data_IF_363337287743
#
_entry.id   IF_363337287743
#
_cell.length_a   1.000
_cell.length_b   1.000
_cell.length_c   1.000
_cell.angle_alpha   90.00
_cell.angle_beta   90.00
_cell.angle_gamma   90.00
#
_symmetry.space_group_name_H-M   'P 1'
#
loop_
_entity.id
_entity.type
_entity.pdbx_description
1 polymer ?
#
# COMPACT_ATOMS: atom_id res chain seq x y z
N UNK A 1 8.25 37.43 14.32
CA UNK A 1 8.92 36.40 14.31
C UNK A 1 9.73 35.67 15.59
N UNK A 2 10.02 37.13 16.33
CA UNK A 2 10.42 35.92 17.77
C UNK A 2 9.45 35.53 18.76
N UNK A 3 7.93 35.99 18.32
CA UNK A 3 6.94 34.77 18.82
C UNK A 3 6.33 33.79 18.16
N UNK A 4 7.05 33.48 16.77
CA UNK A 4 6.90 32.55 16.14
C UNK A 4 8.25 31.30 16.23
N UNK A 5 9.30 32.02 16.63
CA UNK A 5 10.24 31.32 17.07
C UNK A 5 9.90 30.48 17.97
N UNK A 6 9.74 31.42 19.38
CA UNK A 6 9.33 30.74 20.39
C UNK A 6 8.43 29.62 20.61
N UNK A 7 6.93 30.04 20.00
CA UNK A 7 6.10 28.85 19.58
C UNK A 7 6.99 27.45 18.91
N UNK A 8 7.78 27.55 17.79
CA UNK A 8 8.32 26.62 17.08
C UNK A 8 9.66 26.23 17.43
N UNK A 9 10.08 26.64 18.78
CA UNK A 9 11.66 26.73 19.74
C UNK A 9 12.11 25.40 19.74
N UNK A 10 11.01 24.20 20.12
CA UNK A 10 11.71 22.77 20.39
C UNK A 10 11.90 22.21 19.30
N UNK A 11 11.38 23.04 17.75
CA UNK A 11 11.58 22.39 16.18
C UNK A 11 12.71 22.95 15.59
N UNK A 12 12.69 24.18 15.95
CA UNK A 12 14.19 24.67 15.80
C UNK A 12 14.72 24.14 16.24
N UNK A 13 15.40 23.64 17.66
CA UNK A 13 16.44 23.53 18.39
C UNK A 13 17.04 21.85 17.93
N UNK A 14 15.92 21.06 17.88
CA UNK A 14 16.09 19.78 16.87
C UNK A 14 16.32 19.34 15.67
N UNK A 15 16.06 20.19 15.16
CA UNK A 15 16.33 20.35 13.00
C UNK A 15 17.40 20.49 12.82
N UNK A 16 17.91 19.01 11.97
CA UNK A 16 18.96 19.27 11.30
C UNK A 16 18.93 19.78 10.17
N UNK A 17 18.25 20.31 9.11
CA UNK A 17 18.39 20.71 8.10
C UNK A 17 17.13 22.03 7.90
N UNK A 18 17.15 22.74 7.31
CA UNK A 18 16.03 24.07 7.16
C UNK A 18 14.78 23.13 6.57
N UNK A 19 14.93 22.04 6.04
CA UNK A 19 13.43 21.29 5.38
C UNK A 19 12.39 20.58 6.25
N UNK A 20 13.23 20.04 7.19
CA UNK A 20 12.74 19.85 8.46
C UNK A 20 11.91 20.83 9.54
N UNK A 21 12.22 21.89 9.33
CA UNK A 21 11.73 23.32 9.79
C UNK A 21 10.45 23.65 8.75
N UNK A 22 10.49 23.45 7.39
CA UNK A 22 9.27 24.03 6.43
C UNK A 22 8.88 22.68 6.40
N UNK A 23 8.56 21.54 6.65
CA UNK A 23 8.15 20.44 6.94
C UNK A 23 7.36 20.35 8.42
N UNK A 24 7.88 21.24 9.67
CA UNK A 24 6.82 21.41 10.74
C UNK A 24 6.32 22.76 10.56
N UNK A 25 6.56 23.39 10.13
CA UNK A 25 5.62 24.95 9.88
C UNK A 25 4.64 24.80 9.18
N UNK A 26 4.63 23.97 7.97
CA UNK A 26 3.45 23.41 7.00
C UNK A 26 2.63 22.88 8.02
N UNK A 27 3.45 21.51 8.89
CA UNK A 27 2.41 20.48 9.61
C UNK A 27 1.72 21.38 10.62
N UNK A 28 2.39 22.64 11.08
CA UNK A 28 1.43 23.28 11.77
C UNK A 28 0.78 24.80 11.41
N UNK A 29 0.25 24.13 10.16
CA UNK A 29 -0.41 24.96 9.00
C UNK A 29 -0.23 26.70 8.76
N UNK A 30 1.47 26.35 8.47
CA UNK A 30 1.75 27.61 8.00
C UNK A 30 2.03 27.85 6.41
N UNK A 31 1.60 28.54 5.48
CA UNK A 31 1.73 28.38 3.92
C UNK A 31 2.68 29.51 3.65
N UNK A 32 2.70 29.64 2.10
CA UNK A 32 3.54 30.17 1.93
C UNK A 32 2.98 31.66 1.90
N UNK A 33 1.21 31.92 1.73
CA UNK A 33 0.98 33.43 1.85
C UNK A 33 0.80 33.66 3.47
N UNK A 34 1.43 32.78 4.73
CA UNK A 34 1.52 32.54 6.00
C UNK A 34 2.89 33.66 6.41
N UNK A 35 4.20 32.70 5.57
CA UNK A 35 5.30 33.30 5.29
C UNK A 35 5.56 34.62 4.73
N UNK A 36 4.76 34.89 3.92
CA UNK A 36 5.00 36.39 2.93
C UNK A 36 3.98 37.53 4.34
N UNK A 37 3.32 36.84 5.44
CA UNK A 37 3.00 38.29 6.46
C UNK A 37 4.61 38.19 7.48
N UNK A 38 5.57 37.57 7.13
CA UNK A 38 6.90 37.15 8.00
C UNK A 38 7.72 38.13 6.84
N UNK A 39 7.34 39.04 5.91
CA UNK A 39 7.99 39.21 4.96
C UNK A 39 9.05 38.28 4.25
N UNK A 40 9.29 37.15 4.04
CA UNK A 40 10.12 35.93 3.51
C UNK A 40 8.50 35.76 2.37
N UNK A 41 9.86 35.24 1.06
CA UNK A 41 9.17 35.01 -0.36
C UNK A 41 8.24 33.61 -0.05
N UNK A 42 8.64 32.68 0.36
CA UNK A 42 8.00 31.65 0.43
C UNK A 42 8.46 30.44 1.97
N UNK A 43 7.74 29.52 2.42
CA UNK A 43 7.82 28.77 3.80
C UNK A 43 9.15 28.11 4.29
N UNK A 44 9.99 27.76 2.69
CA UNK A 44 11.42 27.51 2.71
C UNK A 44 12.23 28.48 3.02
N UNK A 45 12.05 29.92 2.32
CA UNK A 45 12.92 30.65 3.04
C UNK A 45 12.87 31.49 4.59
N UNK A 46 11.88 31.57 4.83
CA UNK A 46 11.34 31.29 6.90
C UNK A 46 11.82 30.73 7.34
N UNK A 47 12.34 29.12 6.45
CA UNK A 47 12.44 28.18 7.51
C UNK A 47 14.19 27.76 7.22
N UNK A 48 14.74 28.47 6.58
CA UNK A 48 16.36 28.74 6.03
C UNK A 48 16.39 29.85 7.32
N UNK A 49 16.14 30.98 7.36
CA UNK A 49 16.27 32.01 7.97
C UNK A 49 16.31 31.47 9.31
N UNK A 50 15.01 30.98 9.90
CA UNK A 50 14.83 30.71 11.27
C UNK A 50 15.97 29.40 11.52
N UNK A 51 16.11 28.26 11.02
CA UNK A 51 17.26 27.66 10.76
C UNK A 51 19.02 28.55 11.06
N UNK A 52 19.06 29.47 10.20
CA UNK A 52 20.67 30.34 10.40
C UNK A 52 20.40 31.14 11.59
N UNK A 53 19.34 31.39 12.30
CA UNK A 53 19.34 32.40 13.59
C UNK A 53 19.39 31.67 15.24
N UNK A 54 18.83 30.35 14.77
CA UNK A 54 19.29 29.03 16.00
C UNK A 54 21.35 28.61 15.83
N UNK A 55 21.60 29.52 17.77
CA UNK A 55 22.77 29.57 18.00
C UNK A 55 23.00 27.44 17.80
N UNK A 56 23.82 27.09 16.78
CA UNK A 56 24.29 25.53 16.76
C UNK A 56 25.51 25.77 17.62
N UNK A 57 26.00 25.28 18.38
CA UNK A 57 27.30 24.83 18.68
C UNK A 57 28.31 24.54 17.76
N UNK A 58 29.89 24.27 17.77
CA UNK A 58 30.64 24.39 17.00
C UNK A 58 30.36 22.68 16.99
N UNK A 59 29.57 21.95 17.78
CA UNK A 59 29.32 20.65 17.70
C UNK A 59 28.47 20.08 16.74
N UNK A 60 27.86 21.17 15.67
CA UNK A 60 27.25 20.88 14.69
C UNK A 60 27.29 19.35 13.73
N UNK A 61 27.44 17.95 13.81
CA UNK A 61 27.58 17.13 12.81
C UNK A 61 27.75 17.52 11.20
N UNK A 62 28.69 17.94 10.85
CA UNK A 62 28.31 17.95 9.85
C UNK A 62 27.51 17.95 8.66
N UNK A 63 26.73 18.87 7.87
CA UNK A 63 25.75 19.46 6.63
C UNK A 63 25.43 17.75 6.29
N UNK A 64 24.48 16.93 6.10
CA UNK A 64 24.82 15.37 5.39
C UNK A 64 24.56 15.67 4.19
N UNK A 65 25.61 15.34 3.98
CA UNK A 65 26.26 15.82 2.57
C UNK A 65 24.89 14.65 1.64
N UNK A 66 24.88 15.48 0.51
CA UNK A 66 23.14 15.16 -0.39
C UNK A 66 23.32 13.37 -0.12
N UNK A 67 22.35 12.78 0.30
CA UNK A 67 22.40 11.14 0.58
C UNK A 67 22.88 10.75 -0.50
N UNK A 68 24.15 10.42 -1.01
CA UNK A 68 24.23 9.25 -2.26
C UNK A 68 23.28 8.34 -2.15
N UNK A 69 22.70 8.02 -3.37
CA UNK A 69 21.57 7.28 -3.83
C UNK A 69 21.77 5.77 -3.13
N UNK A 70 20.95 5.40 -1.60
CA UNK A 70 21.39 4.08 -1.56
C UNK A 70 22.36 3.21 -2.61
N UNK A 71 23.15 2.86 -2.69
CA UNK A 71 23.73 1.88 -3.76
C UNK A 71 22.79 0.46 -3.36
N UNK A 72 22.46 -0.03 -4.88
CA UNK A 72 21.54 -0.67 -4.82
C UNK A 72 21.99 -2.36 -4.38
N UNK A 73 21.63 -2.69 -2.96
CA UNK A 73 22.34 -3.41 -2.71
C UNK A 73 21.30 -4.94 -2.72
N UNK A 74 21.86 -5.88 -3.62
CA UNK A 74 21.67 -6.66 -4.21
C UNK A 74 20.20 -7.81 -3.62
N UNK A 75 20.43 -7.79 -1.92
CA UNK A 75 20.43 -8.64 -0.90
C UNK A 75 18.75 -8.15 -1.04
N UNK A 76 18.59 -6.26 -1.37
CA UNK A 76 17.25 -5.98 -1.06
C UNK A 76 16.60 -6.27 -2.34
N UNK A 77 16.75 -6.28 -3.05
CA UNK A 77 16.32 -7.31 -4.69
C UNK A 77 16.00 -8.24 -4.57
N UNK A 78 16.75 -9.19 -3.79
CA UNK A 78 16.93 -10.34 -3.85
C UNK A 78 15.20 -10.74 -2.67
N UNK A 79 15.56 -10.30 -1.56
CA UNK A 79 14.16 -10.01 -0.44
C UNK A 79 13.06 -9.93 -0.87
N UNK A 80 13.29 -8.72 -2.02
CA UNK A 80 11.71 -8.49 -2.99
C UNK A 80 11.35 -9.72 -3.71
N UNK A 81 12.14 -10.64 -4.69
CA UNK A 81 11.35 -11.43 -5.27
C UNK A 81 11.09 -12.66 -4.46
N UNK A 82 11.66 -12.95 -3.54
CA UNK A 82 11.59 -14.01 -2.31
C UNK A 82 10.05 -14.47 -2.51
N UNK A 83 9.20 -13.52 -1.65
CA UNK A 83 7.23 -13.90 -2.02
C UNK A 83 7.31 -14.32 -2.96
N UNK A 84 7.24 -13.70 -4.35
CA UNK A 84 7.09 -14.45 -5.62
C UNK A 84 7.89 -16.25 -5.83
N UNK A 85 8.93 -16.18 -5.56
CA UNK A 85 10.22 -16.92 -5.86
C UNK A 85 9.26 -18.22 -4.66
N UNK A 86 8.71 -18.06 -3.26
CA UNK A 86 8.37 -18.77 -2.67
C UNK A 86 7.01 -19.23 -3.07
N UNK A 87 6.08 -18.52 -3.42
CA UNK A 87 4.82 -18.65 -3.93
C UNK A 87 4.64 -19.34 -4.84
N UNK A 88 5.24 -19.10 -6.02
CA UNK A 88 5.84 -20.41 -7.36
C UNK A 88 5.86 -21.71 -6.73
N UNK A 89 7.37 -21.66 -5.91
CA UNK A 89 7.66 -23.04 -5.28
C UNK A 89 6.69 -23.79 -4.58
N UNK A 90 5.78 -23.05 -3.92
CA UNK A 90 4.92 -23.67 -2.65
C UNK A 90 3.10 -24.09 -3.96
N UNK A 91 3.17 -23.46 -5.18
CA UNK A 91 2.38 -23.37 -6.22
C UNK A 91 2.62 -25.10 -7.31
N UNK A 92 3.60 -24.94 -7.15
CA UNK A 92 4.59 -25.95 -8.00
C UNK A 92 4.49 -27.34 -7.05
N UNK A 93 5.02 -27.29 -5.94
CA UNK A 93 4.97 -28.14 -5.06
C UNK A 93 2.89 -28.82 -4.29
N UNK A 94 2.05 -27.98 -5.00
CA UNK A 94 0.78 -28.04 -4.85
C UNK A 94 0.54 -28.99 -5.96
N UNK A 95 1.22 -29.04 -7.35
CA UNK A 95 1.14 -29.42 -8.38
C UNK A 95 1.33 -30.87 -8.45
N UNK A 96 2.37 -31.20 -7.75
CA UNK A 96 2.85 -32.36 -7.70
C UNK A 96 2.49 -33.42 -6.16
N UNK A 97 1.60 -33.13 -5.44
CA UNK A 97 0.84 -33.51 -4.44
C UNK A 97 0.04 -33.67 -4.27
N UNK A 98 -0.71 -35.14 -3.54
CA UNK A 98 -1.53 -35.18 -3.91
C UNK A 98 -2.32 -36.02 -2.12
N UNK A 99 -3.61 -36.25 -1.87
CA UNK A 99 -3.61 -36.10 -0.25
C UNK A 99 -3.35 -35.72 0.62
N UNK A 100 -3.11 -36.13 1.77
CA UNK A 100 -2.55 -35.49 3.26
C UNK A 100 -1.04 -34.53 3.17
N UNK A 101 -0.77 -34.61 2.30
CA UNK A 101 0.63 -34.28 1.81
C UNK A 101 0.58 -32.91 0.97
N UNK A 102 -0.36 -32.76 0.15
CA UNK A 102 -1.12 -31.63 -0.52
C UNK A 102 -1.42 -30.62 0.48
N UNK A 103 -2.14 -30.89 1.12
CA UNK A 103 -2.77 -30.15 3.01
C UNK A 103 -1.26 -29.57 3.36
N UNK A 104 -0.37 -30.48 4.35
CA UNK A 104 0.70 -30.27 4.64
C UNK A 104 1.51 -29.12 3.71
N UNK A 105 1.83 -28.91 2.02
CA UNK A 105 2.52 -28.21 1.67
C UNK A 105 1.78 -26.87 1.25
N UNK A 106 -0.11 -26.81 1.39
CA UNK A 106 -0.52 -25.90 1.15
C UNK A 106 -0.31 -24.85 2.64
N UNK A 107 -0.39 -25.81 3.81
CA UNK A 107 0.29 -25.02 4.82
C UNK A 107 1.50 -24.13 5.23
N UNK A 108 2.14 -25.10 4.51
CA UNK A 108 3.86 -24.51 4.51
C UNK A 108 3.88 -23.34 3.64
N UNK A 109 3.18 -23.44 2.68
CA UNK A 109 3.17 -22.41 1.83
C UNK A 109 2.92 -20.83 1.99
N UNK A 110 1.11 -21.02 2.56
CA UNK A 110 0.98 -19.94 3.25
C UNK A 110 1.77 -19.45 4.22
N UNK A 111 2.33 -19.97 5.22
CA UNK A 111 3.16 -20.06 6.57
C UNK A 111 4.32 -19.18 5.68
N UNK A 112 5.24 -19.29 4.69
CA UNK A 112 6.13 -19.40 4.05
C UNK A 112 5.65 -17.73 3.42
N UNK A 113 5.14 -18.06 2.71
CA UNK A 113 4.36 -16.79 2.21
C UNK A 113 4.24 -15.26 2.66
N UNK A 114 3.35 -15.76 3.70
CA UNK A 114 3.06 -14.84 4.84
C UNK A 114 4.15 -14.50 5.66
N UNK A 115 5.21 -15.01 5.90
CA UNK A 115 6.31 -14.91 6.72
C UNK A 115 7.07 -13.81 5.85
N UNK A 116 7.35 -14.21 4.34
CA UNK A 116 8.40 -13.59 3.63
C UNK A 116 7.99 -12.12 3.25
N UNK A 117 6.18 -11.98 3.44
CA UNK A 117 5.34 -10.97 2.87
C UNK A 117 5.44 -9.98 4.64
N UNK A 118 5.60 -10.40 5.53
CA UNK A 118 6.16 -10.35 6.74
C UNK A 118 7.13 -9.60 6.68
N UNK A 119 8.17 -10.15 6.58
CA UNK A 119 9.45 -9.64 6.26
C UNK A 119 10.14 -8.56 5.59
N UNK A 120 9.32 -8.64 4.45
CA UNK A 120 9.71 -7.57 3.52
C UNK A 120 8.62 -6.24 3.50
N UNK A 121 7.75 -6.76 4.27
CA UNK A 121 6.61 -5.68 4.97
C UNK A 121 7.06 -4.59 6.43
N UNK A 122 8.20 -5.43 6.69
CA UNK A 122 8.95 -5.39 8.44
C UNK A 122 10.13 -4.58 8.29
N UNK A 123 10.73 -4.74 7.35
CA UNK A 123 12.73 -5.00 7.36
C UNK A 123 12.43 -4.23 6.28
N UNK A 124 11.92 -4.34 5.08
CA UNK A 124 12.20 -3.41 3.39
C UNK A 124 12.30 -1.64 3.47
N UNK A 125 12.24 -1.73 2.10
CA UNK A 125 12.23 -0.33 2.22
C UNK A 125 11.13 0.52 1.87
N UNK A 126 9.72 -0.46 2.25
CA UNK A 126 8.20 0.17 2.73
C UNK A 126 8.37 -0.23 4.00
N UNK A 127 9.25 -0.31 4.99
CA UNK A 127 8.84 -0.62 6.46
C UNK A 127 8.46 0.61 6.94
N UNK A 128 7.80 0.81 7.81
CA UNK A 128 7.05 2.16 8.43
C UNK A 128 8.16 2.67 9.28
N UNK A 129 8.35 3.60 9.93
CA UNK A 129 9.41 4.72 10.82
C UNK A 129 9.30 3.77 12.49
N UNK A 130 10.00 3.27 12.32
CA UNK A 130 9.99 2.84 13.94
C UNK A 130 9.00 4.17 15.49
N UNK A 131 8.35 3.18 15.72
CA UNK A 131 6.93 4.25 16.50
C UNK A 131 5.73 4.15 16.24
N UNK A 132 5.44 3.29 15.42
CA UNK A 132 3.64 3.13 14.78
C UNK A 132 3.08 1.95 14.87
N UNK A 133 2.96 1.90 16.58
CA UNK A 133 2.61 0.66 17.07
C UNK A 133 1.09 0.01 16.75
N UNK A 134 0.05 0.27 16.89
CA UNK A 134 -1.23 -0.12 16.64
C UNK A 134 -1.34 -0.29 15.71
N UNK A 135 -1.97 0.15 14.76
CA UNK A 135 -2.56 0.70 13.10
C UNK A 135 -1.93 -0.43 12.64
N UNK A 136 -0.60 -0.71 12.37
CA UNK A 136 0.46 -1.84 11.77
C UNK A 136 -0.01 -3.48 11.64
N UNK A 137 -0.70 -3.97 12.73
CA UNK A 137 -0.92 -4.81 13.10
C UNK A 137 -2.64 -4.92 12.15
N UNK A 138 -3.35 -4.03 11.96
CA UNK A 138 -4.79 -4.39 11.48
C UNK A 138 -4.15 -4.25 10.27
N UNK A 139 -3.44 -3.48 9.68
CA UNK A 139 -3.33 -3.46 8.57
C UNK A 139 -2.87 -4.96 7.97
N UNK A 140 -1.36 -5.53 8.01
CA UNK A 140 -1.47 -7.01 8.28
C UNK A 140 -2.40 -8.12 8.22
N UNK A 141 -2.92 -7.27 8.88
CA UNK A 141 -3.94 -8.52 9.38
C UNK A 141 -4.88 -8.69 8.10
N UNK A 142 -5.46 -7.60 7.86
CA UNK A 142 -6.70 -7.04 6.65
C UNK A 142 -5.99 -7.02 5.44
N UNK A 143 -4.73 -7.15 4.85
CA UNK A 143 -3.66 -7.63 3.64
C UNK A 143 -3.82 -8.64 3.78
N UNK A 144 -3.35 -9.52 4.62
CA UNK A 144 -3.38 -11.40 4.67
C UNK A 144 -4.90 -11.88 4.62
N UNK A 145 -6.09 -10.78 4.88
CA UNK A 145 -7.21 -11.36 4.89
C UNK A 145 -7.89 -11.20 3.34
N UNK A 146 -7.61 -10.18 2.66
CA UNK A 146 -8.05 -9.66 1.18
C UNK A 146 -6.83 -10.57 0.25
N UNK A 147 -6.05 -11.19 0.57
CA UNK A 147 -5.14 -11.86 -0.36
C UNK A 147 -5.67 -12.85 -0.32
N UNK A 148 -5.94 -13.77 0.75
CA UNK A 148 -6.79 -14.98 1.40
C UNK A 148 -7.95 -14.79 0.66
N UNK A 149 -8.82 -13.89 0.58
CA UNK A 149 -10.28 -13.43 -0.17
C UNK A 149 -10.05 -13.54 -1.89
N UNK A 150 -8.84 -12.98 -2.50
CA UNK A 150 -8.73 -12.99 -3.79
C UNK A 150 -8.19 -14.51 -4.33
N UNK A 151 -8.13 -15.23 -3.32
CA UNK A 151 -7.84 -16.71 -3.88
C UNK A 151 -8.36 -17.65 -3.88
N UNK A 152 -9.24 -17.17 -2.54
CA UNK A 152 -10.40 -18.12 -2.71
C UNK A 152 -11.82 -17.72 -2.34
N UNK A 153 -11.90 -16.85 -2.24
CA UNK A 153 -13.26 -15.80 -2.04
C UNK A 153 -14.25 -15.77 -3.25
N UNK A 154 -13.61 -16.03 -4.68
CA UNK A 154 -14.23 -16.40 -5.54
C UNK A 154 -14.91 -17.44 -5.93
N UNK A 155 -14.29 -18.30 -5.32
CA UNK A 155 -14.88 -19.97 -5.55
C UNK A 155 -15.73 -20.24 -4.75
N UNK A 156 -15.63 -19.22 -3.07
CA UNK A 156 -16.93 -19.34 -2.45
C UNK A 156 -18.02 -18.59 -2.44
N UNK A 157 -17.61 -17.63 -3.11
CA UNK A 157 -19.07 -17.02 -3.56
C UNK A 157 -20.26 -17.48 -4.60
N UNK A 158 -19.15 -17.86 -5.82
CA UNK A 158 -19.90 -19.23 -6.45
C UNK A 158 -20.21 -20.33 -6.34
N UNK A 159 -19.59 -20.89 -5.13
CA UNK A 159 -20.73 -21.89 -4.72
C UNK A 159 -21.48 -21.92 -3.52
N UNK A 160 -21.70 -19.99 -2.81
CA UNK A 160 -22.76 -20.01 -2.10
C UNK A 160 -23.11 -19.62 -3.38
N UNK A 161 -23.92 -18.92 -4.77
CA UNK A 161 -24.66 -18.92 -5.11
C UNK A 161 -25.05 -19.76 -5.44
N UNK A 162 -24.72 -21.52 -5.84
CA UNK A 162 -25.09 -22.18 -6.22
C UNK A 162 -25.95 -23.30 -6.02
N UNK A 163 -26.04 -22.94 -4.51
CA UNK A 163 -26.86 -23.71 -3.70
C UNK A 163 -26.11 -24.59 -2.60
N UNK A 164 -24.79 -23.92 -2.21
CA UNK A 164 -23.76 -23.87 -1.07
C UNK A 164 -22.46 -24.40 -1.56
N UNK A 165 -21.30 -24.55 -0.80
CA UNK A 165 -20.27 -25.21 -0.83
C UNK A 165 -20.85 -26.89 -0.48
N UNK A 166 -20.66 -27.27 -1.36
CA UNK A 166 -20.87 -28.67 -1.18
C UNK A 166 -19.52 -29.56 -0.78
N UNK A 167 -18.17 -29.02 -0.29
CA UNK A 167 -17.05 -30.11 0.09
C UNK A 167 -16.27 -28.76 0.69
N UNK A 168 -15.50 -28.94 1.33
CA UNK A 168 -14.34 -27.89 1.94
C UNK A 168 -13.38 -27.91 0.48
N UNK A 169 -12.40 -26.66 0.98
CA UNK A 169 -11.53 -26.05 -0.05
C UNK A 169 -10.68 -27.38 -0.15
N UNK A 170 -10.66 -28.31 -1.87
CA UNK A 170 -9.76 -28.81 -1.90
C UNK A 170 -8.42 -29.07 -2.81
N UNK A 171 -8.57 -27.21 -2.98
CA UNK A 171 -7.50 -26.76 -3.86
C UNK A 171 -7.30 -27.16 -5.35
N UNK A 172 -7.88 -28.12 -5.71
CA UNK A 172 -8.33 -27.95 -7.49
C UNK A 172 -8.73 -27.34 -8.46
N UNK A 173 -8.22 -27.39 -9.32
CA UNK A 173 -9.20 -26.27 -10.20
C UNK A 173 -10.64 -26.78 -10.49
N UNK A 174 -10.73 -28.26 -10.64
CA UNK A 174 -12.20 -28.75 -10.59
C UNK A 174 -13.19 -28.39 -9.52
N UNK A 175 -12.83 -28.77 -8.36
CA UNK A 175 -13.07 -29.33 -6.84
C UNK A 175 -14.08 -28.15 -6.66
N UNK A 176 -15.40 -28.99 -5.92
CA UNK A 176 -16.30 -27.98 -5.34
C UNK A 176 -15.99 -26.37 -5.13
N UNK A 177 -14.88 -26.11 -4.68
CA UNK A 177 -14.40 -24.62 -4.14
C UNK A 177 -13.31 -24.31 -5.26
N UNK A 178 -13.16 -24.02 -5.68
CA UNK A 178 -11.93 -24.24 -6.96
C UNK A 178 -11.20 -22.98 -6.63
N UNK A 179 -9.50 -22.73 -6.47
CA UNK A 179 -8.67 -22.13 -5.71
C UNK A 179 -7.92 -20.89 -6.98
N UNK A 180 -7.87 -19.98 -6.95
CA UNK A 180 -7.79 -19.29 -8.29
C UNK A 180 -5.82 -18.91 -7.62
N UNK A 181 -4.93 -19.38 -8.45
CA UNK A 181 -3.81 -19.08 -8.47
C UNK A 181 -3.01 -18.38 -9.00
N UNK A 182 -3.32 -17.49 -9.92
CA UNK A 182 -2.64 -16.83 -10.74
C UNK A 182 -3.09 -15.56 -9.79
N UNK A 183 -3.84 -14.69 -9.42
CA UNK A 183 -3.93 -13.51 -8.68
C UNK A 183 -2.94 -13.70 -7.60
N UNK A 184 -3.03 -14.64 -7.17
CA UNK A 184 -1.92 -14.74 -5.46
C UNK A 184 -0.53 -14.59 -5.92
N UNK A 185 0.00 -15.47 -7.08
CA UNK A 185 0.79 -15.47 -7.85
C UNK A 185 1.59 -14.17 -8.37
N UNK A 186 0.48 -13.33 -8.65
CA UNK A 186 0.40 -12.14 -9.45
C UNK A 186 0.92 -10.70 -8.45
N UNK A 187 -0.05 -11.07 -7.01
CA UNK A 187 -0.26 -10.16 -6.64
C UNK A 187 1.40 -10.63 -5.19
N UNK A 188 1.66 -11.78 -4.68
CA UNK A 188 3.16 -11.66 -4.86
C UNK A 188 4.36 -11.75 -4.91
N UNK A 189 4.26 -11.36 -6.76
CA UNK A 189 5.33 -11.09 -7.65
C UNK A 189 5.64 -8.99 -7.49
N UNK A 190 3.99 -8.79 -7.54
CA UNK A 190 3.97 -7.43 -7.70
C UNK A 190 4.50 -6.54 -6.04
N UNK A 191 5.52 -7.34 -5.59
CA UNK A 191 5.94 -6.77 -4.31
C UNK A 191 7.25 -6.25 -4.78
N UNK A 192 8.03 -6.93 -5.81
CA UNK A 192 9.21 -6.19 -6.48
C UNK A 192 9.23 -4.57 -7.33
N UNK A 193 7.99 -4.26 -7.93
CA UNK A 193 7.46 -3.38 -8.97
C UNK A 193 7.23 -2.28 -7.93
N UNK A 194 6.37 -2.63 -7.15
CA UNK A 194 5.78 -2.04 -5.73
C UNK A 194 6.97 -1.08 -4.84
N UNK A 195 8.06 -1.84 -4.73
CA UNK A 195 9.32 -1.48 -4.12
C UNK A 195 9.92 -0.49 -4.90
N UNK A 196 9.85 -0.58 -5.95
CA UNK A 196 10.91 -0.01 -6.55
C UNK A 196 10.00 1.27 -7.53
N UNK A 197 8.77 1.13 -7.29
CA UNK A 197 8.14 2.37 -8.04
C UNK A 197 7.59 3.51 -6.02
N UNK A 198 8.29 2.99 -4.91
CA UNK A 198 7.90 3.24 -4.01
C UNK A 198 9.40 4.58 -3.77
N UNK A 199 10.44 3.75 -4.06
CA UNK A 199 11.61 4.35 -4.38
C UNK A 199 12.24 5.35 -5.14
N UNK A 200 11.69 4.96 -6.50
CA UNK A 200 11.24 5.98 -7.62
C UNK A 200 10.84 7.26 -6.97
N UNK A 201 9.32 7.11 -6.32
CA UNK A 201 8.74 8.04 -6.07
C UNK A 201 9.50 9.14 -4.66
N UNK A 202 9.98 7.90 -4.01
CA UNK A 202 11.22 9.21 -2.78
C UNK A 202 12.09 9.72 -2.66
N UNK A 203 12.86 9.07 -4.25
CA UNK A 203 14.05 9.71 -4.88
C UNK A 203 13.86 10.43 -5.68
N UNK A 204 12.70 10.84 -6.29
CA UNK A 204 12.69 11.91 -7.68
C UNK A 204 11.64 12.46 -6.46
N UNK A 205 10.82 12.46 -5.62
CA UNK A 205 10.10 13.50 -4.48
C UNK A 205 11.47 14.60 -4.03
N UNK A 206 12.31 13.81 -4.02
CA UNK A 206 13.65 14.92 -2.49
C UNK A 206 14.16 15.63 -3.45
N UNK A 207 14.44 14.88 -4.82
CA UNK A 207 15.28 16.01 -6.14
C UNK A 207 14.90 17.65 -6.13
N UNK A 208 13.11 16.79 -6.17
CA UNK A 208 12.31 17.89 -6.83
C UNK A 208 11.89 18.97 -5.46
N UNK A 209 11.82 18.58 -4.19
CA UNK A 209 11.80 19.18 -2.99
C UNK A 209 13.07 19.83 -2.86
N UNK A 210 14.66 19.54 -3.11
CA UNK A 210 15.48 20.38 -3.33
C UNK A 210 15.94 21.35 -4.60
N UNK A 211 14.75 21.07 -5.46
CA UNK A 211 15.49 22.26 -6.82
C UNK A 211 14.06 23.00 -6.43
N UNK A 212 12.55 23.16 -5.94
CA UNK A 212 11.49 23.72 -5.78
C UNK A 212 11.96 25.11 -4.69
N UNK A 213 11.31 26.51 -4.78
CA UNK A 213 12.01 27.37 -4.19
C UNK A 213 10.30 27.67 -3.08
N UNK A 214 9.02 27.00 -3.40
CA UNK A 214 8.04 27.13 -2.94
C UNK A 214 6.63 25.78 -2.62
N UNK A 215 5.86 25.90 -1.55
CA UNK A 215 5.23 24.87 -1.22
C UNK A 215 4.34 24.68 -2.65
N UNK A 216 3.64 25.64 -3.11
CA UNK A 216 2.96 25.18 -4.47
C UNK A 216 3.47 24.75 -5.65
N UNK A 217 4.92 24.82 -5.77
CA UNK A 217 5.55 24.57 -6.78
C UNK A 217 6.32 23.09 -6.44
N UNK A 218 6.01 22.57 -5.17
CA UNK A 218 7.15 21.36 -4.92
C UNK A 218 5.46 20.43 -5.49
N UNK A 219 4.33 21.11 -4.95
CA UNK A 219 2.92 20.25 -4.76
C UNK A 219 2.54 20.06 -6.77
N UNK A 220 2.70 20.93 -7.58
CA UNK A 220 2.33 21.06 -8.60
C UNK A 220 3.32 20.23 -9.47
N UNK A 221 5.14 19.66 -9.14
CA UNK A 221 5.92 19.16 -10.02
C UNK A 221 6.03 17.50 -8.99
N UNK A 222 5.52 17.59 -8.01
CA UNK A 222 5.11 16.13 -7.34
C UNK A 222 3.84 15.11 -7.45
N UNK A 223 2.27 16.18 -7.87
CA UNK A 223 1.44 15.16 -8.49
C UNK A 223 1.37 14.62 -9.71
N UNK A 224 2.05 15.09 -10.81
CA UNK A 224 2.10 14.17 -12.08
C UNK A 224 3.33 13.32 -11.66
N UNK A 225 4.16 13.04 -11.09
CA UNK A 225 5.08 12.29 -10.70
C UNK A 225 4.53 11.40 -9.94
N UNK A 226 3.41 11.18 -8.95
CA UNK A 226 2.45 10.40 -8.30
C UNK A 226 1.83 9.82 -8.97
N UNK A 227 1.08 10.16 -10.22
CA UNK A 227 0.02 9.37 -10.90
C UNK A 227 0.94 8.96 -11.89
N UNK A 228 2.06 9.46 -12.36
CA UNK A 228 3.11 8.48 -13.30
C UNK A 228 3.65 7.48 -12.75
N UNK A 229 3.53 7.39 -11.38
CA UNK A 229 4.38 6.01 -10.61
C UNK A 229 3.29 4.93 -10.15
N UNK A 230 2.18 5.46 -10.23
CA UNK A 230 1.03 4.74 -9.87
C UNK A 230 0.44 4.15 -11.44
N UNK A 231 0.58 4.68 -12.36
CA UNK A 231 -0.06 4.36 -13.30
C UNK A 231 1.43 3.54 -14.24
N UNK A 232 2.54 3.37 -13.82
CA UNK A 232 3.83 2.45 -13.67
C UNK A 232 3.70 0.92 -13.10
N UNK A 233 2.87 1.22 -12.16
CA UNK A 233 2.78 -0.05 -11.57
C UNK A 233 1.84 -0.77 -11.94
N UNK A 234 0.33 0.49 -12.17
CA UNK A 234 -0.89 -0.37 -12.69
C UNK A 234 -0.24 -1.51 -14.19
N UNK A 235 0.46 -0.56 -14.93
CA UNK A 235 1.00 -1.20 -16.49
C UNK A 235 2.12 -2.34 -15.98
N UNK A 236 2.62 -2.19 -15.04
CA UNK A 236 3.60 -3.58 -14.58
C UNK A 236 2.64 -5.11 -13.82
N UNK A 237 1.76 -4.37 -13.22
CA UNK A 237 1.09 -5.30 -12.55
C UNK A 237 -0.23 -6.08 -13.49
N UNK A 238 -0.11 -5.16 -14.54
CA UNK A 238 -1.25 -5.72 -15.91
C UNK A 238 -0.18 -6.94 -16.77
N UNK A 239 1.14 -6.72 -16.98
CA UNK A 239 1.87 -7.30 -18.10
C UNK A 239 2.17 -8.63 -16.95
N UNK A 240 2.54 -8.33 -15.52
CA UNK A 240 2.81 -9.64 -14.50
C UNK A 240 1.77 -10.42 -14.38
N UNK A 241 0.34 -9.88 -14.26
CA UNK A 241 -1.03 -10.57 -14.82
C UNK A 241 -0.91 -11.52 -16.16
N UNK A 242 -0.70 -10.87 -16.84
CA UNK A 242 -0.31 -11.80 -18.48
C UNK A 242 0.30 -12.81 -18.31
N UNK A 243 1.38 -12.74 -17.57
CA UNK A 243 2.80 -13.39 -18.00
C UNK A 243 2.15 -14.72 -16.90
N UNK A 244 1.27 -14.64 -15.47
CA UNK A 244 1.12 -15.38 -14.41
C UNK A 244 -0.28 -16.25 -14.98
N UNK A 245 -1.16 -15.53 -15.77
CA UNK A 245 -2.13 -16.19 -16.92
C UNK A 245 -1.76 -17.15 -17.64
N UNK A 246 -0.68 -16.48 -18.25
CA UNK A 246 -0.20 -17.88 -19.36
C UNK A 246 0.37 -18.87 -19.02
N UNK A 247 1.39 -18.37 -17.54
CA UNK A 247 2.32 -19.52 -17.20
C UNK A 247 1.21 -20.74 -16.63
N UNK A 248 0.33 -19.71 -16.24
CA UNK A 248 -0.59 -21.04 -15.50
C UNK A 248 -2.22 -21.79 -16.15
N UNK A 249 -2.11 -21.15 -17.58
CA UNK A 249 -3.07 -21.81 -18.23
C UNK A 249 -4.41 -21.20 -17.89
N UNK A 250 -4.40 -20.04 -17.31
CA UNK A 250 -5.57 -19.61 -16.71
C UNK A 250 -5.99 -18.18 -17.44
N UNK A 251 -7.50 -17.80 -16.95
CA UNK A 251 -7.75 -16.92 -17.85
C UNK A 251 -7.19 -15.56 -17.18
N UNK A 252 -6.81 -14.30 -17.40
CA UNK A 252 -6.18 -13.10 -16.71
C UNK A 252 -7.27 -12.16 -16.25
N UNK A 253 -7.47 -12.72 -14.72
CA UNK A 253 -8.77 -11.76 -13.96
C UNK A 253 -7.92 -9.87 -13.86
N UNK A 254 -7.58 -9.59 -14.23
CA UNK A 254 -7.03 -7.97 -14.46
C UNK A 254 -8.04 -7.41 -13.98
N UNK A 255 -9.46 -6.89 -13.38
CA UNK A 255 -9.95 -6.50 -12.92
C UNK A 255 -10.12 -6.53 -11.43
N UNK A 256 -10.18 -7.51 -10.82
CA UNK A 256 -9.58 -8.03 -9.33
C UNK A 256 -8.33 -7.92 -8.99
N UNK A 257 -7.16 -8.24 -9.40
CA UNK A 257 -6.00 -8.35 -9.50
C UNK A 257 -5.21 -6.75 -9.59
N UNK A 258 -5.84 -5.40 -10.82
CA UNK A 258 -5.32 -4.34 -10.56
C UNK A 258 -6.21 -4.05 -9.42
N UNK A 259 -7.53 -3.35 -9.23
CA UNK A 259 -7.98 -2.80 -8.35
C UNK A 259 -7.50 -3.18 -6.66
N UNK A 260 -7.32 -4.54 -6.41
CA UNK A 260 -7.04 -5.04 -5.10
C UNK A 260 -5.54 -4.46 -4.95
N UNK A 261 -4.26 -4.88 -5.87
CA UNK A 261 -2.75 -3.96 -6.21
C UNK A 261 -3.03 -2.96 -6.00
N UNK A 262 -3.79 -2.13 -6.77
CA UNK A 262 -4.03 -0.63 -6.24
C UNK A 262 -3.93 0.17 -5.05
N UNK A 263 -5.22 -0.50 -4.12
CA UNK A 263 -5.51 -0.68 -3.24
C UNK A 263 -4.22 -0.99 -2.20
N UNK A 264 -4.11 -1.75 -2.29
CA UNK A 264 -2.75 -2.20 -1.24
C UNK A 264 -1.49 -1.44 -1.46
N UNK A 265 -0.94 -1.35 -2.85
CA UNK A 265 0.44 -0.44 -3.01
C UNK A 265 -0.31 1.12 -2.59
N UNK A 266 -1.24 2.17 -2.86
CA UNK A 266 -1.92 3.17 -1.99
C UNK A 266 -1.89 2.92 -0.63
N UNK A 267 -2.76 2.15 0.04
CA UNK A 267 -2.57 1.81 1.57
C UNK A 267 -1.04 1.55 1.90
N UNK A 268 0.25 0.64 1.47
CA UNK A 268 1.08 1.05 1.79
C UNK A 268 2.06 1.58 2.01
N UNK A 269 1.98 3.04 0.46
CA UNK A 269 2.58 4.11 0.31
C UNK A 269 2.06 5.06 1.49
N UNK A 270 0.73 5.08 1.97
CA UNK A 270 0.56 6.44 2.95
C UNK A 270 1.24 5.56 4.38
N UNK A 271 0.75 4.45 4.72
CA UNK A 271 1.77 3.90 5.53
C UNK A 271 3.20 4.13 6.30
N UNK A 272 3.71 4.32 4.72
CA UNK A 272 5.22 4.48 4.71
C UNK A 272 5.64 5.59 4.81
N UNK A 273 4.54 6.49 4.69
CA UNK A 273 4.67 8.00 4.74
C UNK A 273 4.01 8.68 5.96
N UNK A 274 3.86 7.52 7.14
CA UNK A 274 3.31 8.00 8.27
C UNK A 274 1.95 7.98 8.21
N UNK A 275 0.66 7.98 7.77
CA UNK A 275 -0.37 8.06 7.75
C UNK A 275 -1.08 6.89 7.84
N UNK A 276 -0.82 5.69 8.92
CA UNK A 276 -1.53 4.21 8.78
C UNK A 276 -2.98 3.98 9.43
N UNK A 277 -3.60 5.19 9.68
CA UNK A 277 -4.83 4.84 10.47
C UNK A 277 -6.41 5.11 9.04
N UNK A 278 -5.63 6.00 8.16
CA UNK A 278 -6.91 6.06 6.82
C UNK A 278 -6.28 4.72 6.29
N UNK A 279 -5.80 4.40 5.70
CA UNK A 279 -5.24 2.88 4.67
C UNK A 279 -6.26 1.54 6.30
N UNK A 280 -5.99 1.32 7.23
CA UNK A 280 -6.26 0.05 8.02
C UNK A 280 -7.89 0.68 8.25
N UNK A 281 -8.57 1.21 8.09
CA UNK A 281 -10.00 1.90 8.17
C UNK A 281 -10.65 1.17 7.05
N UNK A 282 -9.99 2.05 5.64
CA UNK A 282 -10.42 1.39 4.39
C UNK A 282 -10.18 -0.24 4.06
N UNK A 283 -8.61 -0.77 4.20
CA UNK A 283 -8.34 -2.11 4.23
C UNK A 283 -9.49 -2.90 5.29
N UNK A 284 -9.84 -2.46 6.36
CA UNK A 284 -10.85 -3.05 7.14
C UNK A 284 -12.39 -2.81 6.59
N UNK A 285 -12.77 -1.73 6.10
CA UNK A 285 -13.92 -1.89 5.59
C UNK A 285 -14.33 -2.89 4.41
N UNK A 286 -13.11 -2.51 3.56
CA UNK A 286 -13.48 -3.70 1.80
C UNK A 286 -13.30 -4.62 2.58
N UNK A 287 -12.25 -5.24 3.37
CA UNK A 287 -12.65 -6.63 3.84
C UNK A 287 -13.70 -7.10 4.54
N UNK A 288 -14.28 -6.50 5.39
CA UNK A 288 -15.52 -6.91 5.98
C UNK A 288 -17.12 -6.51 4.50
N UNK A 289 -16.91 -6.29 3.92
CA UNK A 289 -17.44 -5.98 2.58
C UNK A 289 -17.83 -7.38 1.84
N UNK A 290 -16.41 -7.45 1.78
CA UNK A 290 -15.76 -9.21 0.87
C UNK A 290 -16.46 -10.08 1.81
N UNK A 291 -16.70 -9.86 3.28
CA UNK A 291 -17.50 -11.15 3.96
C UNK A 291 -18.54 -10.91 4.08
N UNK A 292 -19.58 -9.63 4.34
CA UNK A 292 -20.93 -9.56 4.03
C UNK A 292 -21.44 -9.77 2.77
N UNK A 293 -20.62 -10.23 1.41
CA UNK A 293 -21.08 -10.36 0.12
C UNK A 293 -21.91 -11.58 0.17
N UNK A 294 -21.05 -12.83 0.62
CA UNK A 294 -21.29 -14.52 1.04
C UNK A 294 -22.27 -14.88 1.94
N UNK A 295 -22.23 -13.68 2.97
CA UNK A 295 -23.58 -13.28 3.73
C UNK A 295 -24.83 -13.10 4.00
N UNK A 296 -24.98 -12.25 3.19
CA UNK A 296 -26.12 -11.59 2.45
C UNK A 296 -26.43 -12.55 1.30
N UNK A 297 -26.02 -13.31 0.55
CA UNK A 297 -26.36 -14.68 -0.32
C UNK A 297 -27.32 -15.87 0.40
N UNK A 298 -26.36 -16.19 1.67
CA UNK A 298 -26.73 -16.92 2.40
C UNK A 298 -28.14 -16.64 3.47
N UNK A 299 -28.03 -15.64 3.89
CA UNK A 299 -29.53 -14.93 4.60
C UNK A 299 -30.54 -14.81 3.73
N UNK A 300 -29.63 -14.59 2.36
CA UNK A 300 -31.12 -14.26 1.62
C UNK A 300 -32.08 -15.76 1.55
N UNK A 301 -31.50 -17.15 1.81
CA UNK A 301 -32.14 -18.32 1.93
C UNK A 301 -32.86 -18.46 2.99
N UNK A 302 -32.87 -17.43 3.73
CA UNK A 302 -34.39 -17.44 5.07
C UNK A 302 -35.60 -17.11 4.86
N UNK A 303 -36.70 -17.47 5.10
CA UNK A 303 -38.12 -17.21 4.84
C UNK A 303 -38.12 -15.75 4.71
N UNK A 304 -38.13 -15.09 3.89
CA UNK A 304 -38.64 -13.66 3.65
C UNK A 304 -37.65 -12.39 3.68
N UNK A 305 -36.28 -13.22 3.34
CA UNK A 305 -35.03 -11.97 3.35
C UNK A 305 -34.04 -12.04 1.56
N UNK A 306 -35.19 -12.98 0.57
CA UNK A 306 -34.69 -13.27 -0.53
C UNK A 306 -34.31 -11.74 -1.10
N UNK A 307 -34.52 -10.11 -0.48
CA UNK A 307 -34.44 -8.66 -1.14
C UNK A 307 -32.64 -9.18 -0.87
N UNK A 308 -32.27 -9.76 0.19
CA UNK A 308 -30.55 -9.59 0.98
C UNK A 308 -29.83 -9.97 -0.46
N UNK A 309 -29.83 -11.16 -1.14
CA UNK A 309 -29.21 -11.67 -1.99
C UNK A 309 -28.75 -11.38 -3.61
N UNK A 310 -30.17 -10.55 -4.03
CA UNK A 310 -30.79 -9.41 -4.96
C UNK A 310 -28.89 -8.89 -5.21
N UNK A 311 -28.45 -7.95 -4.56
CA UNK A 311 -27.29 -6.98 -5.30
C UNK A 311 -26.50 -7.69 -5.48
N UNK A 312 -26.29 -9.04 -4.98
CA UNK A 312 -24.79 -10.43 -5.33
C UNK A 312 -25.07 -10.42 -6.13
N UNK A 313 -25.83 -11.71 -6.52
CA UNK A 313 -26.69 -12.18 -7.37
C UNK A 313 -26.78 -11.70 -8.70
N UNK A 314 -27.57 -10.32 -8.88
CA UNK A 314 -27.29 -9.60 -10.01
C UNK A 314 -25.89 -9.41 -10.60
N UNK A 315 -25.27 -9.04 -9.42
CA UNK A 315 -23.50 -9.08 -9.87
C UNK A 315 -22.95 -9.71 -10.28
N UNK A 316 -23.08 -11.01 -9.79
CA UNK A 316 -22.36 -11.94 -10.20
C UNK A 316 -22.85 -12.68 -11.67
N UNK A 317 -24.24 -12.36 -11.56
CA UNK A 317 -24.58 -12.52 -12.99
C UNK A 317 -24.60 -11.92 -14.28
N UNK A 318 -24.07 -10.35 -13.95
CA UNK A 318 -23.72 -9.66 -15.04
C UNK A 318 -22.16 -9.92 -15.63
N UNK A 319 -21.16 -9.86 -14.24
CA UNK A 319 -20.21 -10.03 -14.25
C UNK A 319 -19.01 -10.90 -13.57
N UNK A 320 -19.49 -12.06 -13.14
CA UNK A 320 -19.32 -13.23 -12.60
C UNK A 320 -18.82 -12.49 -11.45
N UNK A 321 -18.73 -13.87 -10.64
CA UNK A 321 -18.54 -13.24 -8.90
C UNK A 321 -16.99 -12.30 -9.05
N UNK A 322 -16.10 -12.57 -9.52
CA UNK A 322 -14.86 -11.60 -9.69
C UNK A 322 -15.34 -9.96 -9.81
N UNK A 323 -16.20 -9.73 -9.93
CA UNK A 323 -16.78 -8.30 -10.21
C UNK A 323 -17.29 -7.74 -8.89
N UNK A 324 -17.53 -8.43 -7.74
CA UNK A 324 -17.61 -8.04 -6.42
C UNK A 324 -16.39 -7.31 -5.61
N UNK A 325 -15.22 -8.16 -5.54
CA UNK A 325 -14.04 -7.85 -5.46
C UNK A 325 -13.69 -6.77 -5.99
N UNK A 326 -13.50 -7.00 -7.03
CA UNK A 326 -13.21 -5.87 -8.01
C UNK A 326 -13.69 -4.38 -7.71
N UNK A 327 -15.32 -4.22 -7.56
CA UNK A 327 -15.90 -3.19 -7.01
C UNK A 327 -15.73 -2.30 -6.17
N UNK A 328 -15.70 -3.67 -4.83
CA UNK A 328 -15.26 -3.17 -3.96
C UNK A 328 -13.90 -2.53 -3.79
N UNK A 329 -13.23 -2.95 -4.07
CA UNK A 329 -11.48 -2.61 -4.20
C UNK A 329 -11.29 -1.64 -5.69
N UNK A 330 -12.42 -1.26 -5.92
CA UNK A 330 -11.69 0.16 -6.72
C UNK A 330 -12.88 1.50 -6.05
N UNK A 331 -14.20 1.00 -5.52
CA UNK A 331 -14.79 1.80 -4.82
C UNK A 331 -13.65 2.18 -3.43
N UNK A 332 -13.12 1.25 -2.88
CA UNK A 332 -12.28 1.87 -1.89
C UNK A 332 -11.10 2.52 -2.15
N UNK A 333 -10.50 2.29 -3.49
CA UNK A 333 -9.12 2.61 -4.24
C UNK A 333 -9.21 4.21 -4.52
N UNK A 334 -10.17 4.39 -5.15
CA UNK A 334 -10.83 6.23 -5.68
C UNK A 334 -10.33 7.04 -4.49
N UNK A 335 -11.19 7.38 -3.23
CA UNK A 335 -11.22 7.89 -2.24
C UNK A 335 -9.71 8.05 -1.55
N UNK A 336 -8.62 6.85 -1.44
CA UNK A 336 -7.65 6.52 -0.85
C UNK A 336 -6.57 7.17 -1.58
N UNK A 337 -6.82 7.14 -3.56
CA UNK A 337 -5.84 7.66 -4.31
C UNK A 337 -5.80 9.22 -4.65
N UNK A 338 -7.29 10.00 -4.12
CA UNK A 338 -7.97 11.32 -4.42
C UNK A 338 -6.58 11.59 -2.77
N UNK A 339 -6.86 10.70 -1.49
CA UNK A 339 -6.34 11.26 -0.47
C UNK A 339 -4.51 11.18 -0.55
N UNK A 340 -3.96 10.03 -1.18
CA UNK A 340 -2.42 10.06 -1.28
C UNK A 340 -2.59 11.12 -1.83
N UNK A 341 -3.08 11.55 -3.25
CA UNK A 341 -2.50 12.65 -4.02
C UNK A 341 -2.58 13.72 -3.07
N UNK A 342 -3.72 14.22 -2.08
CA UNK A 342 -3.69 15.05 -1.42
C UNK A 342 -2.30 15.27 0.07
N UNK A 343 -2.12 13.94 0.39
CA UNK A 343 -0.95 14.20 1.32
C UNK A 343 -0.01 13.98 1.74
N UNK A 344 0.41 12.74 0.20
CA UNK A 344 2.08 12.76 -0.35
C UNK A 344 2.58 14.08 -1.28
N UNK A 345 1.83 14.96 -1.72
CA UNK A 345 2.17 15.94 -2.03
C UNK A 345 2.66 17.16 -1.05
N UNK A 346 2.11 16.83 0.13
CA UNK A 346 2.99 17.67 0.90
C UNK A 346 4.34 17.66 1.69
N UNK A 347 5.24 18.89 1.75
CA UNK A 347 6.45 18.32 1.98
C UNK A 347 6.99 17.57 3.71
N UNK A 348 5.79 18.01 3.94
CA UNK A 348 6.07 17.44 5.68
C UNK A 348 5.28 15.58 5.19
N UNK A 349 5.24 15.64 4.28
CA UNK A 349 5.01 13.96 4.36
C UNK A 349 6.31 13.27 4.17
N UNK A 350 7.45 14.29 3.63
CA UNK A 350 8.61 13.36 3.10
C UNK A 350 9.57 13.91 4.30
N UNK A 351 9.68 14.78 4.69
CA UNK A 351 10.13 15.27 6.29
C UNK A 351 10.76 14.34 6.88
N UNK A 352 12.14 13.97 6.75
CA UNK A 352 12.57 13.19 7.93
C UNK A 352 12.46 13.60 9.65
N UNK A 353 11.25 13.16 10.47
CA UNK A 353 10.96 13.65 11.59
C UNK A 353 12.01 12.54 12.47
N UNK A 354 13.04 13.23 12.77
CA UNK A 354 13.50 12.77 13.88
C UNK A 354 12.64 12.70 14.95
N UNK A 355 12.86 11.26 15.31
CA UNK A 355 12.03 10.62 15.96
C UNK A 355 10.52 11.32 17.54
N UNK A 356 9.62 10.83 17.49
CA UNK A 356 8.73 11.23 18.60
C UNK A 356 9.40 10.72 19.73
N UNK A 357 9.83 11.49 20.81
CA UNK A 357 9.83 11.29 22.09
C UNK A 357 9.36 10.40 22.71
#
# INVERSE_FOLDING_TARGET
>A
MKALMHRHRELCERAVDPLEIAAGLEAHGVTDRTAARFRHRDVFSLAEEMYARVPRGDDTPPRPAPTALPRPRPDRALLTLLPGALCGAALTGLRLTEGRTRLLVAVAGVLTVTLALRLVLGKGPLGPRRGTRPGRRRTALWTGWLLAYAALGDGLLRAAVAGGPDGWPTGTPDGPWPFAPAPLLTLTLACAPATWCAHLLTARARRRLDASRGLEEFTASVQPLLLGVFTLFLGALGALTALCAAALDEPPAYAPVLTLGALLFLARLLTVHGFPHVPAVVLAATGTAEVLAPATVLAGRLPGCGALSVPVETLTTAGGPASVPALLCAAAGLPLLVHAVRTLTRASAHARTAHPC
#
